data_IF_408657397924
#
_entry.id   IF_408657397924
#
_cell.length_a   1.000
_cell.length_b   1.000
_cell.length_c   1.000
_cell.angle_alpha   90.00
_cell.angle_beta   90.00
_cell.angle_gamma   90.00
#
_symmetry.space_group_name_H-M   'P 1'
#
loop_
_entity.id
_entity.type
_entity.pdbx_description
1 polymer ?
#
# COMPACT_ATOMS: atom_id res chain seq x y z
N UNK A 1 -17.86 -6.02 -8.98
CA UNK A 1 -16.91 -4.35 -9.22
C UNK A 1 -16.04 -4.43 -7.69
N UNK A 2 -16.29 -4.38 -6.81
CA UNK A 2 -15.75 -4.43 -5.67
C UNK A 2 -14.67 -5.58 -5.29
N UNK A 3 -14.83 -6.81 -5.60
CA UNK A 3 -13.90 -7.44 -6.06
C UNK A 3 -12.88 -7.45 -6.72
N UNK A 4 -13.35 -7.08 -8.00
CA UNK A 4 -11.97 -6.79 -8.88
C UNK A 4 -10.81 -5.42 -8.90
N UNK A 5 -11.72 -4.26 -8.29
CA UNK A 5 -10.67 -3.17 -7.42
C UNK A 5 -10.00 -3.37 -6.20
N UNK A 6 -10.58 -4.17 -5.27
CA UNK A 6 -9.83 -4.86 -4.26
C UNK A 6 -8.76 -5.88 -4.84
N UNK A 7 -9.08 -6.81 -5.79
CA UNK A 7 -7.74 -7.73 -7.06
C UNK A 7 -6.94 -6.72 -7.19
N UNK A 8 -7.16 -5.68 -7.98
CA UNK A 8 -6.08 -4.52 -8.90
C UNK A 8 -5.65 -4.22 -7.37
N UNK A 9 -6.06 -3.54 -6.31
CA UNK A 9 -4.88 -3.09 -5.44
C UNK A 9 -4.16 -4.54 -4.54
N UNK A 10 -5.08 -5.94 -4.48
CA UNK A 10 -3.71 -6.43 -3.72
C UNK A 10 -2.77 -7.07 -4.75
N UNK A 11 -3.27 -7.34 -6.16
CA UNK A 11 -1.79 -7.40 -7.16
C UNK A 11 -0.60 -6.65 -6.84
N UNK A 12 -1.35 -5.00 -6.91
CA UNK A 12 -0.38 -3.92 -7.18
C UNK A 12 0.84 -4.18 -5.63
N UNK A 13 0.33 -4.22 -4.21
CA UNK A 13 0.74 -5.30 -3.45
C UNK A 13 1.62 -6.26 -3.19
N UNK A 14 1.27 -6.55 -3.92
CA UNK A 14 2.26 -8.33 -4.21
C UNK A 14 3.59 -7.56 -5.08
N UNK A 15 3.07 -6.96 -6.14
CA UNK A 15 4.21 -6.25 -7.02
C UNK A 15 5.12 -5.84 -6.02
N UNK A 16 4.29 -4.54 -5.11
CA UNK A 16 5.49 -3.80 -4.37
C UNK A 16 6.29 -4.68 -3.26
N UNK A 17 5.61 -6.18 -2.78
CA UNK A 17 6.60 -6.57 -2.20
C UNK A 17 7.32 -7.18 -2.89
N UNK A 18 7.04 -8.12 -3.74
CA UNK A 18 7.65 -9.10 -4.79
C UNK A 18 9.45 -7.36 -4.99
N UNK A 19 9.45 -6.54 -5.07
CA UNK A 19 10.14 -5.19 -5.68
C UNK A 19 10.90 -4.77 -4.03
N UNK A 20 10.32 -4.70 -2.99
CA UNK A 20 10.97 -4.70 -1.90
C UNK A 20 11.76 -5.57 -1.13
N UNK A 21 11.43 -6.99 -1.66
CA UNK A 21 11.79 -8.37 -1.30
C UNK A 21 13.23 -8.43 -2.04
N UNK A 22 12.74 -8.78 -3.42
CA UNK A 22 14.29 -9.05 -4.24
C UNK A 22 15.36 -7.68 -4.58
N UNK A 23 14.40 -6.43 -4.25
CA UNK A 23 16.04 -5.15 -4.93
C UNK A 23 15.68 -4.55 -3.56
N UNK A 24 15.57 -4.88 -2.37
CA UNK A 24 15.36 -4.00 -1.13
C UNK A 24 16.64 -2.50 -1.29
N UNK A 25 17.49 -2.41 -2.17
CA UNK A 25 18.83 -1.29 -2.36
C UNK A 25 18.46 -0.15 -2.87
N UNK A 26 16.89 -0.49 -4.51
CA UNK A 26 16.62 -0.11 -5.39
C UNK A 26 15.36 0.67 -5.14
N UNK A 27 14.58 -0.18 -4.30
CA UNK A 27 13.59 -0.02 -3.83
C UNK A 27 13.43 0.89 -2.69
N UNK A 28 14.17 1.03 -1.60
CA UNK A 28 14.88 1.88 -0.46
C UNK A 28 14.89 3.66 -1.01
N UNK A 29 15.83 3.42 -1.92
CA UNK A 29 16.81 4.65 -2.36
C UNK A 29 15.32 5.32 -3.53
N UNK A 30 14.59 4.67 -3.93
CA UNK A 30 13.25 5.56 -4.43
C UNK A 30 12.48 5.80 -4.13
N UNK A 31 12.50 5.39 -2.26
CA UNK A 31 11.46 6.91 -1.72
C UNK A 31 12.58 7.30 -0.60
N UNK A 32 13.78 7.17 -0.82
CA UNK A 32 14.91 8.24 0.18
C UNK A 32 15.28 7.80 0.73
N UNK A 33 15.38 6.24 0.97
CA UNK A 33 16.09 5.46 2.36
C UNK A 33 17.40 5.58 2.20
N UNK A 34 18.21 5.15 2.93
CA UNK A 34 19.86 4.68 2.87
C UNK A 34 19.50 3.12 3.73
N UNK A 35 20.24 2.18 3.05
CA UNK A 35 20.08 0.89 3.56
C UNK A 35 21.20 0.56 4.66
N UNK A 36 21.40 0.22 5.63
CA UNK A 36 22.40 -0.18 6.18
C UNK A 36 22.79 -1.94 5.93
N UNK A 37 23.79 -2.34 5.88
CA UNK A 37 23.76 -3.57 5.28
C UNK A 37 24.14 -4.47 6.07
N UNK A 38 23.28 -5.45 6.00
CA UNK A 38 22.38 -6.87 7.18
C UNK A 38 21.53 -6.05 7.76
N UNK A 39 21.49 -5.14 8.47
CA UNK A 39 20.67 -5.04 9.85
C UNK A 39 19.43 -4.18 8.63
N UNK A 40 19.53 -2.90 8.05
CA UNK A 40 18.26 -2.01 7.42
C UNK A 40 18.41 -2.87 5.92
N UNK A 41 18.77 -3.69 5.87
CA UNK A 41 18.74 -4.83 4.57
C UNK A 41 17.64 -5.73 5.45
N UNK A 42 17.74 -6.43 6.45
CA UNK A 42 17.07 -7.19 6.97
C UNK A 42 15.36 -6.52 7.38
N UNK A 43 15.32 -5.36 7.59
CA UNK A 43 14.34 -5.22 8.87
C UNK A 43 13.15 -4.09 6.95
N UNK A 44 13.77 -3.66 6.25
CA UNK A 44 13.40 -3.63 5.02
C UNK A 44 12.71 -4.74 4.31
N UNK A 45 13.56 -6.00 4.31
CA UNK A 45 12.43 -6.95 3.43
C UNK A 45 11.59 -7.42 4.89
N UNK A 46 11.86 -7.68 5.81
CA UNK A 46 10.58 -7.98 6.62
C UNK A 46 9.16 -6.79 6.81
N UNK A 47 10.02 -5.81 7.16
CA UNK A 47 8.94 -4.67 7.68
C UNK A 47 8.14 -4.38 6.35
N UNK A 48 8.71 -3.75 5.40
CA UNK A 48 8.35 -3.28 3.79
C UNK A 48 8.19 -4.30 2.86
N UNK A 49 9.06 -5.49 2.51
CA UNK A 49 8.47 -6.55 1.96
C UNK A 49 7.29 -7.58 2.39
N UNK A 50 7.85 -8.06 4.06
CA UNK A 50 6.44 -8.70 4.34
C UNK A 50 5.06 -8.42 4.46
N UNK A 51 5.05 -6.56 5.15
CA UNK A 51 3.90 -6.04 5.11
C UNK A 51 2.99 -6.07 3.84
N UNK A 52 3.57 -5.28 3.07
CA UNK A 52 3.02 -5.26 1.93
C UNK A 52 2.76 -6.77 1.12
N UNK A 53 3.35 -7.83 1.00
CA UNK A 53 3.08 -9.02 1.03
C UNK A 53 1.39 -9.16 1.77
N UNK A 54 1.54 -9.35 3.01
CA UNK A 54 0.19 -9.34 4.08
C UNK A 54 -0.54 -8.49 3.11
N UNK A 55 -0.77 -7.48 3.25
CA UNK A 55 -1.66 -6.29 2.41
C UNK A 55 -2.15 -6.75 1.38
N UNK A 56 -1.15 -7.33 0.61
CA UNK A 56 -1.81 -8.29 -1.26
C UNK A 56 -2.61 -9.29 -0.85
N UNK A 57 -1.90 -10.48 -0.21
CA UNK A 57 -2.86 -11.44 0.41
C UNK A 57 -4.18 -11.09 1.20
N UNK A 58 -4.77 -10.04 2.02
CA UNK A 58 -5.75 -9.83 2.43
C UNK A 58 -6.85 -8.81 1.16
N UNK A 59 -6.03 -8.45 0.37
CA UNK A 59 -7.14 -7.50 -0.34
C UNK A 59 -7.49 -8.42 -1.41
N UNK A 60 -6.72 -9.59 -2.07
CA UNK A 60 -6.66 -10.88 -3.05
C UNK A 60 -7.92 -11.78 -2.72
N UNK A 61 -8.19 -11.83 -1.08
CA UNK A 61 -8.86 -12.58 -0.17
C UNK A 61 -10.14 -13.40 -0.93
N UNK A 62 -10.77 -12.20 -1.06
CA UNK A 62 -11.86 -12.27 -2.15
C UNK A 62 -12.13 -13.00 -2.93
N UNK A 63 -11.44 -13.57 -3.91
CA UNK A 63 -10.89 -14.29 -4.88
C UNK A 63 -11.19 -15.73 -4.35
N UNK A 64 -10.69 -15.63 -3.35
CA UNK A 64 -10.96 -17.42 -3.16
C UNK A 64 -12.31 -17.40 -2.29
N UNK A 65 -12.61 -16.49 -1.01
CA UNK A 65 -13.95 -16.52 -0.58
C UNK A 65 -14.80 -15.11 -0.90
N UNK A 66 -15.32 -15.58 -2.14
CA UNK A 66 -16.27 -14.23 -2.69
C UNK A 66 -17.63 -13.80 -1.96
N UNK A 67 -17.55 -14.19 -0.75
CA UNK A 67 -18.83 -13.80 0.12
C UNK A 67 -17.78 -12.94 1.50
N UNK A 68 -17.09 -12.87 1.35
CA UNK A 68 -16.42 -12.52 2.43
C UNK A 68 -15.69 -10.82 1.66
N UNK A 69 -16.18 -10.06 1.29
CA UNK A 69 -15.65 -9.14 0.60
C UNK A 69 -16.10 -7.63 1.63
N UNK A 70 -16.94 -7.09 2.94
CA UNK A 70 -16.38 -5.90 3.39
C UNK A 70 -15.23 -6.15 4.60
N UNK A 71 -15.00 -7.54 4.83
CA UNK A 71 -13.89 -7.18 5.94
C UNK A 71 -12.46 -6.44 5.24
N UNK A 72 -12.19 -7.28 4.27
CA UNK A 72 -10.97 -6.63 2.80
C UNK A 72 -11.02 -5.49 2.85
N UNK A 73 -12.48 -4.89 2.17
CA UNK A 73 -12.76 -3.61 1.86
C UNK A 73 -12.49 -2.69 2.75
N UNK A 74 -13.32 -2.57 4.19
CA UNK A 74 -13.22 -1.80 5.55
C UNK A 74 -11.62 -1.80 5.78
N UNK A 75 -10.55 -2.94 5.92
CA UNK A 75 -9.42 -2.67 6.15
C UNK A 75 -8.68 -2.00 4.74
N UNK A 76 -8.51 -2.12 3.39
CA UNK A 76 -8.33 -1.45 2.60
C UNK A 76 -8.79 0.30 2.68
N UNK A 77 -10.19 0.25 3.03
CA UNK A 77 -10.83 2.26 3.48
C UNK A 77 -9.75 2.72 4.96
N UNK A 78 -9.74 1.74 5.98
CA UNK A 78 -8.40 2.18 6.88
C UNK A 78 -7.48 2.27 6.47
N UNK A 79 -6.80 1.38 6.09
CA UNK A 79 -5.42 1.81 6.12
C UNK A 79 -4.89 2.98 4.79
N UNK A 80 -5.49 3.09 3.93
CA UNK A 80 -5.21 4.13 2.74
C UNK A 80 -5.53 5.54 3.24
N UNK A 81 -6.76 5.42 4.56
CA UNK A 81 -7.27 6.50 5.33
C UNK A 81 -6.46 7.19 5.64
N UNK A 82 -5.55 6.22 6.84
CA UNK A 82 -4.23 6.71 7.98
C UNK A 82 -3.24 7.08 6.58
N UNK A 83 -2.61 6.41 5.34
CA UNK A 83 -1.97 6.68 4.78
C UNK A 83 -1.79 8.18 4.23
N UNK A 84 -3.18 8.31 3.10
CA UNK A 84 -3.54 9.77 3.48
C UNK A 84 -3.54 10.62 4.27
N UNK A 85 -3.77 10.61 5.32
CA UNK A 85 -3.52 11.51 6.45
C UNK A 85 -2.38 11.52 6.74
N UNK A 86 -1.56 10.74 6.60
CA UNK A 86 0.13 10.80 7.36
C UNK A 86 0.35 11.45 6.11
N UNK A 87 0.34 10.89 5.09
CA UNK A 87 1.03 11.47 4.13
C UNK A 87 0.84 13.01 3.84
N UNK A 88 -0.15 13.56 3.84
CA UNK A 88 -1.00 15.04 3.78
C UNK A 88 -0.35 15.81 4.48
N UNK A 89 -0.21 15.39 6.02
CA UNK A 89 0.52 15.90 7.06
C UNK A 89 2.22 15.91 6.75
N UNK A 90 2.33 14.95 6.33
CA UNK A 90 4.31 15.33 5.63
C UNK A 90 4.29 16.05 4.72
N UNK A 91 3.12 16.12 3.88
CA UNK A 91 3.15 18.14 3.13
C UNK A 91 3.54 19.14 3.60
N UNK A 92 3.05 19.15 4.59
CA UNK A 92 3.13 20.09 5.60
C UNK A 92 4.45 20.66 6.26
N UNK A 93 4.61 19.21 6.94
CA UNK A 93 5.52 19.27 7.79
C UNK A 93 7.16 19.25 6.74
N UNK A 94 7.59 18.68 6.00
CA UNK A 94 8.63 18.19 5.01
C UNK A 94 8.72 19.21 3.55
N UNK A 95 9.98 19.78 3.50
CA UNK A 95 10.26 20.45 2.41
C UNK A 95 11.20 19.70 1.21
N UNK A 96 11.10 19.94 0.18
CA UNK A 96 11.98 19.42 -0.57
C UNK A 96 11.48 17.80 -1.30
N UNK A 97 10.15 17.78 -1.49
CA UNK A 97 9.97 16.58 -1.61
C UNK A 97 9.71 15.94 -2.59
N UNK A 98 10.57 15.01 -3.32
CA UNK A 98 10.69 14.57 -4.88
C UNK A 98 9.22 14.43 -6.03
N UNK A 99 9.10 14.01 -6.66
CA UNK A 99 7.83 14.05 -7.45
C UNK A 99 7.75 12.12 -7.56
N UNK A 100 8.39 11.58 -7.05
CA UNK A 100 7.79 10.38 -7.21
C UNK A 100 7.10 10.02 -5.93
N UNK A 101 7.41 10.91 -4.46
CA UNK A 101 6.63 10.72 -3.53
C UNK A 101 4.95 11.75 -3.77
N UNK A 102 4.84 12.12 -4.81
CA UNK A 102 3.65 12.78 -5.10
C UNK A 102 2.99 11.96 -6.25
N UNK A 103 3.37 10.93 -6.81
CA UNK A 103 3.11 10.23 -7.44
C UNK A 103 2.42 8.74 -6.98
N UNK A 104 2.61 8.54 -5.23
CA UNK A 104 2.80 7.72 -4.18
C UNK A 104 1.41 8.11 -3.36
N UNK A 105 1.34 9.45 -3.49
CA UNK A 105 0.63 10.09 -2.69
C UNK A 105 -0.94 9.81 -3.47
N UNK A 106 -0.60 10.24 -4.92
CA UNK A 106 -1.82 10.30 -5.87
C UNK A 106 -2.47 8.71 -6.01
N UNK A 107 -1.45 7.75 -5.71
CA UNK A 107 -1.96 6.51 -5.40
C UNK A 107 -3.22 6.18 -4.74
N UNK A 108 -2.65 6.28 -3.60
CA UNK A 108 -3.01 6.09 -2.50
C UNK A 108 -4.29 7.07 -2.06
N UNK A 109 -4.52 8.32 -2.44
CA UNK A 109 -5.70 8.73 -2.40
C UNK A 109 -6.73 8.39 -3.32
N UNK A 110 -6.32 7.84 -4.49
CA UNK A 110 -7.16 6.99 -5.66
C UNK A 110 -7.69 5.46 -4.62
N UNK A 111 -6.44 4.71 -4.05
CA UNK A 111 -7.08 3.65 -3.83
C UNK A 111 -8.34 4.18 -2.16
N UNK A 112 -7.90 5.17 -1.70
CA UNK A 112 -8.63 5.54 -0.56
C UNK A 112 -10.10 6.00 -0.89
N UNK A 113 -10.27 6.91 -1.97
CA UNK A 113 -11.47 7.49 -2.47
C UNK A 113 -12.31 6.22 -3.31
N UNK A 114 -11.77 5.38 -3.98
CA UNK A 114 -12.15 3.98 -4.71
C UNK A 114 -12.60 2.79 -3.32
N UNK A 115 -12.07 2.74 -2.29
CA UNK A 115 -12.63 1.94 -1.31
C UNK A 115 -13.76 2.61 -0.82
N UNK A 116 -13.70 4.20 -0.16
CA UNK A 116 -14.67 4.87 0.57
C UNK A 116 -16.05 4.91 -0.21
N UNK A 117 -15.68 5.38 -1.82
CA UNK A 117 -17.42 4.90 -2.38
C UNK A 117 -17.51 3.57 -2.75
N UNK A 118 -16.57 2.12 -2.43
CA UNK A 118 -16.62 1.40 -2.85
C UNK A 118 -17.75 0.50 -1.77
N UNK A 119 -17.42 1.54 -0.41
CA UNK A 119 -17.58 0.50 0.87
C UNK A 119 -19.03 1.62 1.22
N UNK A 120 -19.27 3.13 1.28
CA UNK A 120 -20.42 3.41 1.11
C UNK A 120 -21.59 2.65 -0.24
N UNK A 121 -21.63 1.62 -0.90
CA UNK A 121 -22.07 0.58 -2.21
C UNK A 121 -22.69 -0.23 -1.53
N UNK A 122 -22.03 -0.67 -0.74
CA UNK A 122 -22.19 -2.41 -0.16
C UNK A 122 -22.77 -1.78 1.05
N UNK A 123 -23.06 -1.12 1.84
CA UNK A 123 -23.67 -0.94 3.09
C UNK A 123 -24.96 -0.33 2.94
#
# INVERSE_FOLDING_TARGET
MVRIFLAIVGAAYLILAGWCALMPDKTSRAVGFTLQTGSGQSEFLTVYGGLQFALGMAFLWPMFRPSEVALPLLLCLLIHGCLVAFRTLSFVLYNGIPATTYYLAATEWIIFLGAAVSYWRIR
#
